data_IF_549512289913
#
_entry.id   IF_549512289913
#
_cell.length_a   1.000
_cell.length_b   1.000
_cell.length_c   1.000
_cell.angle_alpha   90.00
_cell.angle_beta   90.00
_cell.angle_gamma   90.00
#
_symmetry.space_group_name_H-M   'P 1'
#
loop_
_entity.id
_entity.type
_entity.pdbx_description
1 polymer ?
#
# COMPACT_ATOMS: atom_id res chain seq x y z
N UNK A 1 -11.04 -0.89 -19.94
CA UNK A 1 -9.78 -1.98 -19.17
C UNK A 1 -10.62 -1.86 -17.73
N UNK A 2 -9.97 -2.92 -17.45
CA UNK A 2 -10.64 -3.77 -15.71
C UNK A 2 -9.74 -3.27 -15.14
N UNK A 3 -10.11 -2.56 -14.10
CA UNK A 3 -8.80 -1.86 -13.18
C UNK A 3 -9.26 -2.66 -11.99
N UNK A 4 -8.34 -2.91 -10.58
CA UNK A 4 -8.40 -3.25 -9.64
C UNK A 4 -8.02 -1.71 -8.75
N UNK A 5 -8.88 -1.99 -7.85
CA UNK A 5 -8.79 -0.98 -6.69
C UNK A 5 -7.93 -1.58 -5.15
N UNK A 6 -7.00 -0.85 -4.99
CA UNK A 6 -6.12 -1.59 -3.53
C UNK A 6 -6.14 -0.06 -2.60
N UNK A 7 -5.80 -0.57 -1.03
CA UNK A 7 -6.10 0.37 -0.51
C UNK A 7 -4.28 0.39 0.40
N UNK A 8 -3.91 1.33 0.60
CA UNK A 8 -2.96 1.68 1.63
C UNK A 8 -3.02 2.43 2.84
N UNK A 9 -3.08 2.34 3.62
CA UNK A 9 -2.90 2.38 4.99
C UNK A 9 -2.00 3.33 5.87
N UNK A 10 -1.61 4.61 5.86
CA UNK A 10 -0.41 5.11 6.20
C UNK A 10 -0.98 6.40 7.44
N UNK A 11 0.30 7.13 7.92
CA UNK A 11 0.24 8.60 8.35
C UNK A 11 -0.36 9.33 7.54
N UNK A 12 -0.78 11.31 7.60
CA UNK A 12 -0.96 11.67 6.97
C UNK A 12 -0.22 11.84 6.07
N UNK A 13 1.17 12.42 6.36
CA UNK A 13 2.25 12.73 5.82
C UNK A 13 2.95 11.70 4.67
N UNK A 14 2.65 10.68 5.08
CA UNK A 14 3.27 9.46 3.94
C UNK A 14 2.27 9.47 3.11
N UNK A 15 0.55 9.59 3.70
CA UNK A 15 -0.09 9.86 2.66
C UNK A 15 0.13 10.60 1.50
N UNK A 16 -0.15 12.04 1.75
CA UNK A 16 0.17 13.71 0.91
C UNK A 16 1.50 13.04 0.38
N UNK A 17 2.58 13.06 0.53
CA UNK A 17 3.89 12.70 -0.04
C UNK A 17 3.63 11.75 -1.29
N UNK A 18 2.77 10.57 -1.24
CA UNK A 18 2.64 9.74 -2.46
C UNK A 18 1.57 10.19 -3.31
N UNK A 19 0.67 11.18 -2.92
CA UNK A 19 -0.30 11.52 -3.67
C UNK A 19 0.47 12.50 -4.81
N UNK A 20 1.53 13.54 -3.65
CA UNK A 20 1.92 14.53 -4.59
C UNK A 20 3.29 14.01 -5.66
N UNK A 21 3.84 12.91 -4.64
CA UNK A 21 5.35 12.89 -5.75
C UNK A 21 5.51 11.36 -5.61
N UNK A 22 4.05 10.38 -5.81
CA UNK A 22 4.10 9.06 -5.98
C UNK A 22 5.13 8.18 -4.96
N UNK A 23 5.54 6.76 -5.29
CA UNK A 23 5.80 6.12 -4.31
C UNK A 23 7.58 6.35 -4.46
N UNK A 24 8.15 6.41 -3.29
CA UNK A 24 9.60 6.51 -2.82
C UNK A 24 10.12 5.24 -2.35
N UNK A 25 11.40 4.44 -2.95
CA UNK A 25 11.92 3.40 -2.14
C UNK A 25 12.54 3.99 -0.64
N UNK A 26 13.05 5.01 -0.56
CA UNK A 26 14.25 5.34 0.41
C UNK A 26 13.49 5.51 1.29
N UNK A 27 12.48 6.18 1.31
CA UNK A 27 11.47 7.02 2.21
C UNK A 27 10.52 5.74 2.97
N UNK A 28 10.03 4.84 1.74
CA UNK A 28 9.18 4.15 2.48
C UNK A 28 10.30 3.17 3.31
N UNK A 29 11.24 2.69 3.09
CA UNK A 29 12.17 1.82 3.90
C UNK A 29 12.61 2.21 5.31
N UNK A 30 12.64 4.01 5.62
CA UNK A 30 12.55 4.45 6.94
C UNK A 30 11.50 4.29 7.71
N UNK A 31 10.50 4.08 7.14
CA UNK A 31 9.16 3.97 7.91
C UNK A 31 8.77 2.15 8.10
N UNK A 32 9.47 1.53 7.18
CA UNK A 32 9.38 0.51 7.86
C UNK A 32 9.94 -0.32 8.68
N UNK A 33 9.65 -0.03 10.37
CA UNK A 33 10.38 -0.44 10.95
C UNK A 33 10.22 -1.76 11.70
N UNK A 34 8.40 -1.90 11.76
CA UNK A 34 7.88 -2.85 12.28
C UNK A 34 8.06 -4.14 11.89
N UNK A 35 8.12 -5.31 13.18
CA UNK A 35 7.51 -6.18 13.01
C UNK A 35 6.42 -7.06 11.80
N UNK A 36 5.67 -6.15 11.55
CA UNK A 36 4.29 -6.98 10.76
C UNK A 36 4.69 -7.19 9.50
N UNK A 37 6.18 -6.54 8.97
CA UNK A 37 6.48 -6.32 7.39
C UNK A 37 6.53 -7.57 7.24
N UNK A 38 6.16 -8.32 5.90
CA UNK A 38 6.74 -9.65 4.78
C UNK A 38 8.35 -9.26 4.71
N UNK A 39 8.79 -7.99 4.87
CA UNK A 39 10.19 -7.57 4.21
C UNK A 39 9.95 -5.80 3.49
N UNK A 40 10.73 -5.53 3.10
CA UNK A 40 11.01 -4.21 2.03
C UNK A 40 10.24 -3.93 1.51
N UNK A 41 8.88 -3.36 1.19
CA UNK A 41 7.84 -2.62 0.23
C UNK A 41 6.64 -1.94 0.41
N UNK A 42 5.77 -2.02 -0.93
CA UNK A 42 4.30 -1.64 -0.67
C UNK A 42 3.25 -2.45 0.00
N UNK A 43 3.07 -2.15 0.90
CA UNK A 43 1.57 -2.88 1.34
C UNK A 43 0.17 -2.41 1.16
N UNK A 44 -0.46 -3.43 -0.06
CA UNK A 44 -1.83 -2.77 -0.14
C UNK A 44 -2.89 -3.55 0.45
N UNK A 45 -4.17 -3.10 0.54
CA UNK A 45 -5.50 -4.93 1.07
C UNK A 45 -6.36 -4.11 0.19
N UNK A 46 -7.13 -5.07 -0.27
CA UNK A 46 -8.32 -5.54 -1.54
C UNK A 46 -9.78 -4.61 -0.03
N UNK A 47 -9.74 -4.71 0.85
CA UNK A 47 -10.61 -4.59 2.46
C UNK A 47 -10.12 -3.02 2.64
N UNK A 48 -10.90 -2.13 2.57
CA UNK A 48 -10.91 -0.84 3.53
C UNK A 48 -10.74 -1.20 4.86
N UNK A 49 -11.15 -1.79 5.24
CA UNK A 49 -11.44 -1.90 7.01
C UNK A 49 -9.55 -2.41 7.08
N UNK A 50 -9.43 -3.37 6.87
CA UNK A 50 -7.80 -3.50 6.43
C UNK A 50 -7.14 -3.02 6.26
N UNK A 51 -7.08 -1.98 5.72
CA UNK A 51 -5.73 -0.75 5.08
C UNK A 51 -6.02 0.53 6.69
N UNK A 52 -7.11 0.83 7.03
CA UNK A 52 -7.21 1.08 8.23
C UNK A 52 -6.79 0.89 9.32
N UNK A 53 -6.94 -0.57 9.57
CA UNK A 53 -6.12 -1.40 10.82
C UNK A 53 -4.93 -1.13 10.44
N UNK A 54 -4.21 -0.68 9.32
CA UNK A 54 -2.78 -0.68 9.16
C UNK A 54 -2.20 0.55 9.12
N UNK A 55 -3.14 1.42 9.00
CA UNK A 55 -3.11 2.71 8.89
C UNK A 55 -3.04 2.91 10.73
N UNK A 56 -3.53 2.84 11.13
CA UNK A 56 -3.52 2.12 12.93
C UNK A 56 -2.10 2.00 13.27
N UNK A 57 -1.59 0.94 12.91
CA UNK A 57 -0.02 0.80 13.32
C UNK A 57 0.79 1.50 12.73
N UNK A 58 0.63 2.37 12.07
CA UNK A 58 1.45 3.12 11.31
C UNK A 58 2.74 4.31 12.46
N UNK A 59 3.52 4.28 11.87
CA UNK A 59 4.64 4.23 13.00
C UNK A 59 4.43 5.69 13.93
N UNK A 60 3.92 6.89 13.21
CA UNK A 60 3.29 8.08 13.64
C UNK A 60 1.99 8.47 13.80
N UNK A 61 1.39 7.53 13.84
CA UNK A 61 -0.06 7.39 13.93
C UNK A 61 -0.86 8.11 15.02
N UNK A 62 -0.36 7.77 16.05
CA UNK A 62 -1.15 8.67 17.31
C UNK A 62 -0.70 10.48 17.21
N UNK A 63 0.75 10.27 16.23
CA UNK A 63 1.05 11.79 16.77
C UNK A 63 0.58 13.09 15.21
N UNK A 64 0.43 11.67 14.18
CA UNK A 64 0.22 12.56 12.64
C UNK A 64 -1.46 12.30 12.08
N UNK A 65 -2.04 11.59 13.05
CA UNK A 65 -3.51 11.38 12.37
C UNK A 65 -3.01 9.96 11.43
N UNK A 66 -3.96 8.92 11.21
CA UNK A 66 -3.72 7.87 9.89
C UNK A 66 -4.90 8.18 8.62
N UNK A 67 -4.41 7.68 7.70
CA UNK A 67 -5.15 7.89 6.51
C UNK A 67 -5.08 6.35 5.71
N UNK A 68 -6.01 6.41 4.89
CA UNK A 68 -6.09 5.59 3.68
C UNK A 68 -6.15 6.34 2.65
N UNK A 69 -4.92 6.07 1.40
CA UNK A 69 -5.12 5.97 -0.11
C UNK A 69 -5.51 4.72 -0.83
N UNK A 70 -6.54 5.35 -2.10
CA UNK A 70 -6.84 4.70 -3.21
C UNK A 70 -5.69 4.24 -4.14
N UNK A 71 -5.88 3.33 -4.42
CA UNK A 71 -4.91 2.79 -5.64
C UNK A 71 -5.26 1.95 -6.89
N UNK A 72 -5.60 2.79 -7.70
CA UNK A 72 -6.44 2.25 -9.06
C UNK A 72 -5.33 1.61 -9.89
N UNK A 73 -5.42 0.36 -10.17
CA UNK A 73 -4.58 0.03 -11.20
C UNK A 73 -5.21 -0.66 -12.07
N UNK A 74 -4.49 -0.87 -13.68
CA UNK A 74 -5.68 -1.72 -14.35
C UNK A 74 -5.14 -3.51 -14.14
N UNK A 75 -5.68 -4.19 -13.79
CA UNK A 75 -5.56 -5.41 -13.47
C UNK A 75 -4.48 -6.33 -14.48
N UNK A 76 -4.14 -5.98 -15.88
CA UNK A 76 -3.10 -6.41 -17.10
C UNK A 76 -2.12 -5.90 -16.11
N UNK A 77 -1.88 -4.98 -15.43
CA UNK A 77 -0.28 -4.22 -14.89
C UNK A 77 0.12 -5.09 -13.52
N UNK A 78 -1.22 -5.03 -12.62
CA UNK A 78 -1.07 -6.53 -11.66
C UNK A 78 -0.45 -7.87 -12.11
N UNK A 79 -1.22 -8.29 -12.88
CA UNK A 79 -0.68 -9.23 -13.80
C UNK A 79 0.59 -9.59 -14.34
N UNK A 80 1.33 -8.73 -14.88
CA UNK A 80 2.60 -8.40 -15.44
C UNK A 80 3.67 -8.22 -13.85
N UNK A 81 2.87 -7.80 -13.17
CA UNK A 81 3.96 -7.44 -11.31
C UNK A 81 4.33 -9.46 -10.41
N UNK A 82 2.62 -9.90 -10.90
CA UNK A 82 2.87 -11.01 -10.20
C UNK A 82 3.86 -11.85 -11.09
N UNK A 83 3.45 -12.09 -12.29
CA UNK A 83 4.51 -12.72 -13.08
C UNK A 83 5.95 -12.74 -12.86
N UNK A 84 6.17 -11.25 -12.77
CA UNK A 84 7.70 -11.27 -12.28
C UNK A 84 8.22 -11.39 -11.05
N UNK A 85 7.35 -11.65 -10.70
CA UNK A 85 7.02 -11.48 -8.54
C UNK A 85 8.01 -10.21 -8.20
N UNK A 86 7.56 -9.35 -8.70
CA UNK A 86 7.14 -7.92 -8.15
C UNK A 86 6.12 -7.08 -7.34
N UNK A 87 5.42 -8.36 -7.66
CA UNK A 87 4.05 -8.43 -6.79
C UNK A 87 3.85 -9.77 -6.34
N UNK A 88 3.08 -9.97 -4.80
CA UNK A 88 3.00 -11.03 -4.51
C UNK A 88 1.32 -11.02 -3.43
N UNK A 89 0.42 -11.69 -3.84
CA UNK A 89 -0.66 -11.42 -3.05
C UNK A 89 -0.48 -12.96 -1.60
N UNK A 90 -0.78 -12.00 -0.53
CA UNK A 90 -0.70 -13.14 0.31
C UNK A 90 -1.44 -12.76 1.77
N UNK A 91 -1.84 -14.00 2.23
CA UNK A 91 -2.49 -14.03 3.43
C UNK A 91 -1.92 -13.00 4.71
N UNK A 92 -2.82 -12.14 5.49
CA UNK A 92 -1.85 -11.33 6.68
C UNK A 92 -1.77 -11.93 7.66
N UNK A 93 -0.68 -12.22 8.28
CA UNK A 93 -0.36 -12.85 9.44
C UNK A 93 -0.16 -12.38 11.11
N UNK A 94 -0.27 -12.63 12.12
CA UNK A 94 -0.80 -12.16 13.36
C UNK A 94 -1.66 -11.09 13.46
N UNK A 95 -2.73 -10.91 12.75
CA UNK A 95 -3.75 -10.44 13.01
C UNK A 95 -5.10 -11.23 13.59
N UNK A 96 -6.59 -10.73 13.70
CA UNK A 96 -7.28 -11.27 14.46
C UNK A 96 -8.60 -11.75 13.79
N UNK A 97 -8.28 -11.37 12.38
CA UNK A 97 -9.19 -11.28 11.05
C UNK A 97 -8.43 -12.01 10.06
N UNK A 98 -9.16 -12.55 9.32
CA UNK A 98 -9.06 -13.04 8.17
C UNK A 98 -9.12 -12.56 6.97
N UNK A 99 -7.59 -12.00 6.05
CA UNK A 99 -7.95 -11.17 5.01
C UNK A 99 -6.29 -11.28 4.21
N UNK A 100 -6.33 -10.68 3.17
CA UNK A 100 -5.05 -10.72 2.27
C UNK A 100 -4.65 -9.26 1.78
N UNK A 101 -3.27 -9.44 1.37
CA UNK A 101 -2.35 -8.29 0.62
C UNK A 101 -2.10 -8.51 0.03
N UNK A 102 -1.43 -7.44 -1.15
CA UNK A 102 -0.98 -7.38 -1.97
C UNK A 102 0.21 -6.70 -1.65
N UNK A 103 1.57 -7.10 -2.03
CA UNK A 103 2.74 -6.40 -1.49
C UNK A 103 3.47 -6.22 -2.85
N UNK A 104 3.82 -5.00 -3.27
CA UNK A 104 5.06 -4.82 -4.33
C UNK A 104 6.10 -4.64 -3.54
N UNK A 105 7.22 -4.40 -4.69
CA UNK A 105 8.37 -4.85 -4.58
C UNK A 105 8.90 -3.58 -4.48
N UNK A 106 9.98 -3.10 -3.85
CA UNK A 106 10.26 -1.78 -4.50
C UNK A 106 10.88 -0.95 -5.47
N UNK A 107 11.23 -1.93 -6.45
CA UNK A 107 11.70 -2.13 -7.87
C UNK A 107 10.27 -2.03 -8.08
N UNK A 108 9.57 -2.16 -8.28
CA UNK A 108 7.89 -1.80 -9.35
C UNK A 108 7.45 -0.76 -8.78
N UNK A 109 8.37 0.27 -8.27
CA UNK A 109 7.72 1.37 -7.46
C UNK A 109 7.98 2.58 -8.69
N UNK A 110 8.79 2.62 -9.73
CA UNK A 110 8.94 3.46 -10.72
C UNK A 110 7.92 3.50 -11.90
N UNK A 111 7.32 1.65 -11.71
CA UNK A 111 6.76 1.39 -12.68
C UNK A 111 4.82 1.71 -12.20
N UNK A 112 4.90 1.58 -10.93
CA UNK A 112 3.43 1.72 -10.27
C UNK A 112 3.14 3.26 -10.45
N UNK A 113 4.32 4.18 -10.55
CA UNK A 113 4.14 5.47 -10.86
C UNK A 113 3.58 5.87 -12.00
N UNK A 114 3.76 4.77 -12.74
CA UNK A 114 3.58 5.48 -13.84
C UNK A 114 2.23 5.04 -14.90
N UNK A 115 1.96 3.93 -14.16
CA UNK A 115 0.63 3.56 -14.44
C UNK A 115 -0.63 2.85 -13.52
N UNK A 116 0.01 3.41 -12.27
CA UNK A 116 -1.44 3.68 -11.23
C UNK A 116 -1.62 5.21 -10.50
N UNK A 117 -3.23 5.11 -10.75
CA UNK A 117 -3.52 6.55 -10.04
C UNK A 117 -3.62 6.00 -8.55
N UNK A 118 -2.81 7.59 -7.92
CA UNK A 118 -3.17 7.46 -6.67
C UNK A 118 -4.55 8.53 -5.81
N UNK A 119 -5.23 8.36 -5.25
CA UNK A 119 -6.31 9.03 -4.39
C UNK A 119 -6.26 9.16 -2.95
N UNK A 120 -6.62 10.31 -2.69
CA UNK A 120 -7.41 10.29 -1.09
C UNK A 120 -8.87 9.27 -0.97
N UNK A 121 -8.92 9.00 0.15
CA UNK A 121 -10.09 8.15 0.40
C UNK A 121 -10.87 9.14 0.29
N UNK A 122 -12.10 9.40 -0.48
CA UNK A 122 -13.01 10.68 -0.23
C UNK A 122 -14.06 10.29 0.59
N UNK A 123 -14.91 9.19 0.86
CA UNK A 123 -15.70 8.53 1.60
C UNK A 123 -14.99 8.32 2.81
N UNK A 124 -15.73 9.07 4.01
CA UNK A 124 -15.89 8.34 5.51
C UNK A 124 -17.66 8.41 5.70
#
# INVERSE_FOLDING_TARGET
MTTITLYHGTDVYSALDILNNGLNSERLLKLQVNPVHLGPGLYTALDLDVAWFFASLAPNAEMLESTVIEISLPVVELNYLLDRKEARIEPIVNVQFKAQQVWFSLTAFGFLNQVAEFKPILDL
#
